data_IF_424296271918
#
_entry.id   IF_424296271918
#
_cell.length_a   1.000
_cell.length_b   1.000
_cell.length_c   1.000
_cell.angle_alpha   90.00
_cell.angle_beta   90.00
_cell.angle_gamma   90.00
#
_symmetry.space_group_name_H-M   'P 1'
#
loop_
_entity.id
_entity.type
_entity.pdbx_description
1 polymer ?
#
# COMPACT_ATOMS: atom_id res chain seq x y z
N UNK A 1 -5.23 11.72 0.30
CA UNK A 1 -4.46 12.68 -0.20
C UNK A 1 -2.72 12.81 0.02
N UNK A 2 -2.35 11.78 1.10
CA UNK A 2 -1.32 11.80 1.60
C UNK A 2 -0.08 11.62 0.70
N UNK A 3 0.20 10.70 -0.83
CA UNK A 3 1.51 10.50 -1.51
C UNK A 3 1.72 11.67 -2.06
N UNK A 4 0.77 12.39 -2.95
CA UNK A 4 1.15 13.53 -3.60
C UNK A 4 1.31 14.69 -2.80
N UNK A 5 1.18 14.62 -1.25
CA UNK A 5 1.86 16.16 -0.28
C UNK A 5 3.16 15.64 0.16
N UNK A 6 3.36 14.53 0.10
CA UNK A 6 4.77 13.90 0.21
C UNK A 6 5.62 14.08 -0.94
N UNK A 7 5.44 13.93 -2.22
CA UNK A 7 6.25 14.51 -3.30
C UNK A 7 6.54 16.11 -3.19
N UNK A 8 5.58 16.98 -2.83
CA UNK A 8 5.55 18.50 -2.89
C UNK A 8 6.54 18.86 -1.79
N UNK A 9 6.39 18.53 -0.83
CA UNK A 9 7.52 18.57 0.44
C UNK A 9 8.54 17.66 0.52
N UNK A 10 9.33 17.36 -0.10
CA UNK A 10 9.99 16.08 0.10
C UNK A 10 11.19 15.90 1.70
N UNK A 11 11.60 17.38 2.13
CA UNK A 11 12.31 17.77 3.34
C UNK A 11 11.35 17.26 4.15
N UNK A 12 10.02 17.68 4.26
CA UNK A 12 8.88 17.47 5.30
C UNK A 12 8.99 15.87 5.37
N UNK A 13 8.57 15.19 4.37
CA UNK A 13 8.77 13.85 4.22
C UNK A 13 9.70 12.66 4.89
N UNK A 14 11.16 13.62 4.55
CA UNK A 14 12.06 13.09 5.37
C UNK A 14 11.85 13.01 6.95
N UNK A 15 11.89 14.77 7.20
CA UNK A 15 11.70 14.47 8.64
C UNK A 15 10.89 14.07 9.36
N UNK A 16 9.55 13.77 9.09
CA UNK A 16 8.30 12.76 9.43
C UNK A 16 8.25 11.34 9.54
N UNK A 17 9.49 10.62 8.61
CA UNK A 17 10.24 9.56 8.96
C UNK A 17 11.21 9.11 9.49
N UNK A 18 12.06 10.26 9.63
CA UNK A 18 13.06 10.36 11.12
C UNK A 18 12.91 10.72 11.71
N UNK A 19 11.88 11.84 12.29
CA UNK A 19 11.30 11.87 13.77
C UNK A 19 9.80 11.12 14.47
N UNK A 20 8.91 11.20 13.53
CA UNK A 20 7.70 10.38 14.03
C UNK A 20 7.21 9.28 13.49
N UNK A 21 7.91 8.74 12.37
CA UNK A 21 7.42 7.50 12.24
C UNK A 21 8.83 6.42 12.34
N UNK A 22 8.68 5.97 13.09
CA UNK A 22 9.20 4.53 13.87
C UNK A 22 9.45 3.07 12.95
N UNK A 23 9.97 3.45 11.83
CA UNK A 23 9.92 2.12 11.20
C UNK A 23 10.66 1.38 10.98
N UNK A 24 10.70 0.26 11.36
CA UNK A 24 11.23 -1.03 12.38
C UNK A 24 12.06 -1.86 10.67
N UNK A 25 13.81 -1.89 11.02
CA UNK A 25 14.39 -2.88 10.09
C UNK A 25 14.64 -1.77 9.12
N UNK A 26 14.60 -0.47 8.39
CA UNK A 26 14.63 0.39 7.51
C UNK A 26 15.65 1.37 7.76
N UNK A 27 16.29 2.32 7.28
CA UNK A 27 16.70 3.37 7.39
C UNK A 27 15.71 4.51 6.84
N UNK A 28 15.58 5.45 8.04
CA UNK A 28 14.51 6.68 7.20
C UNK A 28 14.14 6.91 5.76
N UNK A 29 15.20 7.09 5.52
CA UNK A 29 15.54 7.73 3.56
C UNK A 29 14.49 6.11 3.02
N UNK A 30 15.19 5.46 3.26
CA UNK A 30 14.49 3.90 2.58
C UNK A 30 13.53 3.25 2.67
N UNK A 31 13.26 3.86 4.23
CA UNK A 31 11.41 3.32 4.03
C UNK A 31 10.77 5.03 3.74
N UNK A 32 11.10 6.03 3.76
CA UNK A 32 10.34 7.13 2.76
C UNK A 32 10.37 7.31 1.24
N UNK A 33 11.20 6.76 0.80
CA UNK A 33 11.06 6.56 -0.84
C UNK A 33 9.95 5.12 -1.13
N UNK A 34 10.33 3.82 -0.16
CA UNK A 34 9.23 2.87 -0.13
C UNK A 34 8.04 2.72 0.22
N UNK A 35 7.57 3.61 1.03
CA UNK A 35 6.64 4.17 1.05
C UNK A 35 5.75 4.92 0.33
N UNK A 36 6.38 6.03 0.03
CA UNK A 36 5.86 7.05 -1.29
C UNK A 36 6.00 6.12 -2.31
N UNK A 37 6.75 5.29 -3.04
CA UNK A 37 6.57 4.71 -4.04
C UNK A 37 5.02 4.35 -4.00
N UNK A 38 5.42 3.02 -2.94
CA UNK A 38 4.02 1.90 -2.81
C UNK A 38 2.65 2.49 -2.78
N UNK A 39 2.69 3.35 -2.20
CA UNK A 39 1.28 4.38 -1.80
C UNK A 39 0.46 5.08 -3.30
N UNK A 40 1.70 5.02 -4.18
CA UNK A 40 1.50 6.11 -5.37
C UNK A 40 0.72 4.73 -6.48
N UNK A 41 2.16 3.88 -6.49
CA UNK A 41 2.09 2.90 -7.70
C UNK A 41 1.00 1.75 -7.31
N UNK A 42 1.10 1.01 -6.07
CA UNK A 42 0.18 -0.15 -5.38
C UNK A 42 -1.19 0.33 -5.65
N UNK A 43 -2.04 0.69 -5.24
CA UNK A 43 -3.35 1.47 -5.62
C UNK A 43 -3.55 1.51 -7.17
N UNK A 44 -2.87 1.97 -7.49
CA UNK A 44 -3.30 1.92 -9.56
C UNK A 44 -2.80 1.04 -10.24
N UNK A 45 -1.74 -0.31 -9.92
CA UNK A 45 -2.23 -1.64 -10.26
C UNK A 45 -3.30 -2.51 -9.19
N UNK A 46 -3.34 -2.34 -8.42
CA UNK A 46 -4.69 -3.05 -7.71
C UNK A 46 -6.07 -2.22 -8.77
N UNK A 47 -6.32 -0.73 -8.62
CA UNK A 47 -7.06 -0.76 -9.11
C UNK A 47 -7.61 -1.14 -10.88
N UNK A 48 -6.08 -0.59 -11.71
CA UNK A 48 -6.02 -1.34 -13.10
C UNK A 48 -5.89 -3.17 -12.79
N UNK A 49 -6.34 -3.77 -11.70
CA UNK A 49 -6.29 -5.59 -11.73
C UNK A 49 -5.12 -6.19 -12.77
N UNK A 50 -3.87 -5.47 -11.88
CA UNK A 50 -2.25 -5.32 -12.72
C UNK A 50 -1.49 -6.09 -11.48
N UNK A 51 -1.71 -7.27 -11.54
CA UNK A 51 -0.72 -8.43 -10.67
C UNK A 51 -1.84 -7.88 -9.12
N UNK A 52 -3.09 -8.15 -9.39
CA UNK A 52 -3.97 -7.57 -7.93
C UNK A 52 -3.75 -8.44 -6.77
N UNK A 53 -3.10 -9.66 -6.80
CA UNK A 53 -2.41 -10.10 -5.02
C UNK A 53 -1.27 -9.36 -4.75
N UNK A 54 -0.37 -9.11 -5.73
CA UNK A 54 1.07 -8.49 -5.34
C UNK A 54 0.85 -7.37 -5.06
N UNK A 55 -0.26 -6.28 -5.63
CA UNK A 55 -0.69 -4.99 -5.50
C UNK A 55 -1.26 -4.59 -4.22
N UNK A 56 -2.07 -6.20 -3.61
CA UNK A 56 -2.89 -6.27 -2.59
C UNK A 56 -1.80 -6.72 -1.63
N UNK A 57 -1.16 -7.40 -1.78
CA UNK A 57 -0.13 -8.17 -0.44
C UNK A 57 0.97 -6.49 -0.19
N UNK A 58 1.09 -6.18 -1.38
CA UNK A 58 2.31 -4.68 -0.98
C UNK A 58 1.54 -4.02 0.09
N UNK A 59 -0.02 -3.07 -0.43
CA UNK A 59 -0.38 -2.47 0.21
C UNK A 59 -0.94 -2.94 1.58
N UNK A 60 -0.86 -4.21 2.11
CA UNK A 60 -0.94 -5.25 3.22
C UNK A 60 -0.12 -4.69 3.84
N UNK A 61 1.21 -4.77 3.84
CA UNK A 61 2.28 -4.61 4.35
C UNK A 61 2.94 -3.08 4.07
N UNK A 62 2.49 -2.34 3.97
CA UNK A 62 2.50 -1.08 3.82
C UNK A 62 1.20 -0.60 4.92
N UNK A 63 0.30 -0.81 5.00
CA UNK A 63 -0.75 -0.78 5.91
C UNK A 63 -0.48 -1.08 7.64
N UNK A 64 0.30 -2.18 7.60
CA UNK A 64 1.12 -2.52 8.88
C UNK A 64 1.92 -1.90 9.18
N UNK A 65 3.03 -1.73 8.10
CA UNK A 65 4.33 -0.68 8.48
C UNK A 65 3.53 0.51 9.08
N UNK A 66 2.52 1.28 8.36
CA UNK A 66 1.92 2.58 8.83
C UNK A 66 1.26 2.12 10.21
N UNK A 67 0.54 1.38 10.69
CA UNK A 67 0.25 1.38 12.53
C UNK A 67 1.32 1.07 13.41
N UNK A 68 2.36 0.34 12.91
CA UNK A 68 3.11 -0.23 13.77
C UNK A 68 4.51 1.55 13.94
N UNK A 69 4.53 1.83 13.11
CA UNK A 69 5.20 3.07 13.11
C UNK A 69 5.18 4.33 13.42
N UNK A 70 3.75 4.18 13.93
CA UNK A 70 3.29 5.38 14.68
C UNK A 70 2.82 5.54 15.83
N UNK A 71 3.44 5.63 17.16
CA UNK A 71 2.94 5.48 18.33
C UNK A 71 1.88 5.86 18.93
N UNK A 72 1.56 6.93 18.68
CA UNK A 72 0.08 7.82 18.74
C UNK A 72 -0.62 7.74 17.55
N UNK A 73 -1.53 6.79 17.27
CA UNK A 73 -2.43 6.97 16.25
C UNK A 73 -3.93 6.72 16.97
N UNK A 74 -4.25 7.93 16.34
CA UNK A 74 -5.83 8.06 16.58
C UNK A 74 -6.72 7.12 16.40
N UNK A 75 -7.75 6.97 17.12
CA UNK A 75 -8.29 5.22 17.09
C UNK A 75 -9.11 5.48 16.11
N UNK A 76 -9.94 6.37 15.34
CA UNK A 76 -10.63 6.32 14.32
C UNK A 76 -9.37 5.54 13.13
N UNK A 77 -8.27 6.67 12.98
CA UNK A 77 -7.37 6.07 11.99
C UNK A 77 -7.35 4.33 12.28
N UNK A 78 -6.68 4.06 13.50
CA UNK A 78 -6.65 2.77 13.94
C UNK A 78 -7.38 1.89 12.81
N UNK A 79 -9.08 1.70 13.37
CA UNK A 79 -9.75 1.61 13.06
C UNK A 79 -9.98 1.15 11.46
N UNK A 80 -9.81 2.54 10.85
CA UNK A 80 -9.60 2.44 9.39
C UNK A 80 -8.51 1.37 8.76
N UNK A 81 -7.53 1.49 9.38
CA UNK A 81 -5.93 0.12 9.01
C UNK A 81 -6.73 -1.07 9.25
N UNK A 82 -7.61 -1.09 10.15
CA UNK A 82 -8.07 -2.67 10.50
C UNK A 82 -9.20 -3.09 9.00
N UNK A 83 -10.22 -1.93 8.96
CA UNK A 83 -11.05 -2.30 7.83
C UNK A 83 -10.14 -3.17 6.19
N UNK A 84 -9.31 -1.53 6.37
CA UNK A 84 -8.59 -1.90 4.84
C UNK A 84 -7.55 -2.83 4.97
N UNK A 85 -7.19 -3.46 6.03
CA UNK A 85 -6.12 -4.50 6.01
C UNK A 85 -7.06 -5.94 5.75
N UNK A 86 -8.24 -5.82 6.28
CA UNK A 86 -9.01 -6.79 6.32
C UNK A 86 -9.77 -7.02 4.47
N UNK A 87 -10.26 -5.60 3.85
CA UNK A 87 -10.24 -5.89 2.52
C UNK A 87 -8.86 -6.54 1.69
N UNK A 88 -8.10 -5.43 1.84
CA UNK A 88 -6.83 -5.95 1.00
C UNK A 88 -6.10 -7.62 1.14
N UNK A 89 -6.80 -8.14 2.43
CA UNK A 89 -6.53 -9.69 2.78
C UNK A 89 -7.74 -10.42 2.05
N UNK A 90 -8.78 -10.25 1.61
CA UNK A 90 -9.47 -10.77 0.68
C UNK A 90 -8.75 -10.35 -0.68
N UNK A 91 -8.51 -9.04 -0.69
CA UNK A 91 -8.14 -9.49 -2.56
C UNK A 91 -6.85 -9.97 -3.02
N UNK A 92 -5.58 -10.56 -1.75
CA UNK A 92 -4.63 -11.28 -1.73
C UNK A 92 -5.14 -13.09 -1.58
N UNK A 93 -5.84 -13.19 -1.10
CA UNK A 93 -6.53 -14.44 -0.69
C UNK A 93 -7.39 -14.86 -2.42
N UNK A 94 -7.99 -14.07 -3.17
CA UNK A 94 -8.79 -14.30 -3.58
C UNK A 94 -8.77 -13.67 -5.18
N UNK A 95 -7.83 -12.66 -5.12
CA UNK A 95 -7.74 -11.99 -6.42
C UNK A 95 -8.88 -10.77 -6.67
N UNK A 96 -8.55 -10.10 -7.77
CA UNK A 96 -9.09 -9.29 -8.37
C UNK A 96 -10.24 -9.08 -8.64
N UNK A 97 -10.88 -10.20 -9.34
CA UNK A 97 -12.33 -10.96 -9.43
C UNK A 97 -12.51 -10.04 -11.09
N UNK A 98 -13.72 -10.22 -11.02
CA UNK A 98 -14.22 -10.39 -12.84
C UNK A 98 -13.51 -9.50 -13.87
N UNK A 99 -13.43 -8.28 -13.19
CA UNK A 99 -13.05 -6.73 -14.14
C UNK A 99 -11.83 -6.72 -14.28
N UNK A 100 -10.61 -7.65 -13.16
CA UNK A 100 -9.42 -7.41 -13.16
C UNK A 100 -8.70 -7.75 -14.61
N UNK A 101 -7.75 -7.26 -14.91
CA UNK A 101 -6.84 -7.64 -16.46
C UNK A 101 -6.53 -9.12 -16.38
N UNK A 102 -5.44 -9.08 -15.37
CA UNK A 102 -5.15 -10.61 -14.40
C UNK A 102 -6.36 -11.45 -15.00
N UNK A 103 -7.37 -11.13 -15.34
CA UNK A 103 -8.26 -12.82 -15.69
C UNK A 103 -8.79 -12.21 -17.17
N UNK A 104 -8.51 -11.50 -17.46
CA UNK A 104 -8.75 -11.31 -18.87
C UNK A 104 -7.27 -11.76 -19.79
N UNK A 105 -5.91 -11.69 -19.63
CA UNK A 105 -4.91 -12.40 -19.92
C UNK A 105 -4.64 -13.57 -19.43
N UNK A 106 -5.40 -14.29 -18.56
CA UNK A 106 -5.17 -15.66 -17.75
C UNK A 106 -6.34 -16.77 -19.10
N UNK A 107 -7.26 -15.94 -19.21
CA UNK A 107 -8.50 -16.36 -20.18
C UNK A 107 -8.18 -16.24 -22.15
N UNK A 108 -7.47 -15.21 -22.15
CA UNK A 108 -7.07 -14.95 -23.52
C UNK A 108 -6.32 -15.87 -23.99
N UNK A 109 -5.10 -16.64 -23.09
CA UNK A 109 -4.11 -17.84 -23.19
C UNK A 109 -4.63 -18.95 -22.82
N UNK A 110 -6.33 -19.03 -22.55
CA UNK A 110 -6.38 -20.46 -22.10
C UNK A 110 -7.73 -21.04 -23.90
N UNK A 111 -8.12 -19.67 -24.72
CA UNK A 111 -8.66 -20.01 -25.50
C UNK A 111 -7.88 -20.36 -26.88
N UNK A 112 -6.78 -20.82 -26.93
CA UNK A 112 -5.59 -21.23 -28.28
C UNK A 112 -5.29 -22.68 -28.15
#
# INVERSE_FOLDING_TARGET
ASGLTKLRDWDSTLLLFEYEYAVPLLPFEAAAYLATIGEILLPVLLVLGLGSRFAAAGLFVINIVAVISLEEIAPAALYLHYIWGILLLQVCIWGGGLLSIDRWTHRAHQGT
#
